data_IF_419107759331
#
_entry.id   IF_419107759331
#
_cell.length_a   1.000
_cell.length_b   1.000
_cell.length_c   1.000
_cell.angle_alpha   90.00
_cell.angle_beta   90.00
_cell.angle_gamma   90.00
#
_symmetry.space_group_name_H-M   'P 1'
#
loop_
_entity.id
_entity.type
_entity.pdbx_description
1 polymer ?
#
# COMPACT_ATOMS: atom_id res chain seq x y z
N UNK A 1 -5.85 -8.34 6.54
CA UNK A 1 -5.65 -7.44 6.06
C UNK A 1 -3.66 -7.99 6.29
N UNK A 2 -3.27 -7.71 4.93
CA UNK A 2 -2.10 -7.56 4.56
C UNK A 2 -1.30 -6.56 4.50
N UNK A 3 -1.08 -5.46 4.70
CA UNK A 3 -0.85 -4.25 4.52
C UNK A 3 0.10 -3.94 5.87
N UNK A 4 1.49 -3.68 5.28
CA UNK A 4 2.82 -3.31 6.05
C UNK A 4 3.13 -4.43 6.94
N UNK A 5 2.63 -6.26 5.76
CA UNK A 5 3.52 -7.18 6.40
C UNK A 5 4.44 -8.16 5.17
N UNK A 6 5.07 -9.02 5.09
CA UNK A 6 5.38 -9.34 3.88
C UNK A 6 6.19 -10.97 4.04
N UNK A 7 6.47 -12.16 3.64
CA UNK A 7 7.03 -13.03 3.94
C UNK A 7 8.20 -13.37 2.76
N UNK A 8 9.42 -13.45 3.40
CA UNK A 8 10.63 -13.61 2.46
C UNK A 8 11.56 -14.28 2.67
N UNK A 9 11.36 -15.67 1.83
CA UNK A 9 11.73 -17.03 1.70
C UNK A 9 13.44 -16.72 1.14
N UNK A 10 13.99 -17.53 2.06
CA UNK A 10 15.30 -17.86 1.57
C UNK A 10 15.58 -19.46 1.00
N UNK A 11 16.68 -19.53 0.36
CA UNK A 11 16.99 -21.54 -0.16
C UNK A 11 18.04 -22.06 1.11
N UNK A 12 18.12 -21.22 1.91
CA UNK A 12 19.10 -21.70 3.22
C UNK A 12 18.30 -21.24 4.70
N UNK A 13 18.28 -21.97 5.45
CA UNK A 13 18.06 -21.63 7.27
C UNK A 13 19.69 -20.65 7.86
N UNK A 14 20.72 -21.10 7.17
CA UNK A 14 21.51 -19.71 7.60
C UNK A 14 21.45 -18.63 7.71
N UNK A 15 21.24 -18.39 5.80
CA UNK A 15 20.52 -16.87 5.49
C UNK A 15 19.64 -16.17 5.56
N UNK A 16 18.65 -17.03 6.49
CA UNK A 16 17.53 -16.61 7.11
C UNK A 16 17.41 -15.98 8.67
N UNK A 17 18.65 -16.84 8.99
CA UNK A 17 18.89 -16.67 10.57
C UNK A 17 19.87 -15.52 10.41
N UNK A 18 20.48 -15.41 9.77
CA UNK A 18 21.57 -14.16 9.60
C UNK A 18 20.60 -12.90 9.16
N UNK A 19 20.00 -12.76 8.11
CA UNK A 19 18.76 -11.65 8.11
C UNK A 19 18.48 -11.15 9.21
N UNK A 20 17.45 -12.08 9.86
CA UNK A 20 16.60 -11.98 11.26
C UNK A 20 17.77 -10.86 12.52
N UNK A 21 18.76 -11.53 12.69
CA UNK A 21 19.68 -10.96 13.52
C UNK A 21 20.78 -9.45 12.92
N UNK A 22 20.75 -9.21 11.98
CA UNK A 22 21.30 -8.25 11.49
C UNK A 22 20.80 -6.95 11.08
N UNK A 23 19.00 -7.51 10.20
CA UNK A 23 17.97 -6.19 9.89
C UNK A 23 17.18 -5.98 10.66
N UNK A 24 17.07 -6.46 11.90
CA UNK A 24 16.08 -6.36 13.06
C UNK A 24 16.29 -4.98 13.28
N UNK A 25 15.24 -4.27 13.31
CA UNK A 25 15.28 -2.61 13.43
C UNK A 25 15.72 -1.77 12.88
N UNK A 26 16.12 -2.50 11.16
CA UNK A 26 16.73 -1.48 10.49
C UNK A 26 15.78 -0.35 10.31
N UNK A 27 16.00 0.67 9.95
CA UNK A 27 14.81 1.80 9.44
C UNK A 27 14.54 1.59 7.97
N UNK A 28 13.16 1.51 7.83
CA UNK A 28 12.40 1.34 6.54
C UNK A 28 11.20 2.35 6.14
N UNK A 29 11.43 3.31 5.00
CA UNK A 29 10.55 4.12 5.03
C UNK A 29 10.46 4.70 6.43
N UNK A 30 10.98 4.85 6.93
CA UNK A 30 11.15 5.62 8.51
C UNK A 30 10.33 4.42 9.30
N UNK A 31 10.09 3.42 9.32
CA UNK A 31 9.73 2.72 10.63
C UNK A 31 10.75 1.44 10.78
N UNK A 32 11.06 1.62 12.12
CA UNK A 32 11.75 0.55 12.17
C UNK A 32 11.18 -0.91 11.81
N UNK A 33 11.62 -2.17 10.81
CA UNK A 33 11.14 -2.91 10.50
C UNK A 33 11.42 -4.43 11.74
N UNK A 34 10.59 -5.02 11.68
CA UNK A 34 10.42 -6.23 12.81
C UNK A 34 10.53 -7.15 11.76
N UNK A 35 11.25 -8.24 12.06
CA UNK A 35 11.45 -9.58 11.46
C UNK A 35 11.75 -10.45 12.56
N UNK A 36 10.75 -11.95 12.08
CA UNK A 36 10.57 -13.16 12.73
C UNK A 36 10.40 -14.15 11.67
N UNK A 37 10.05 -15.63 12.92
CA UNK A 37 9.90 -16.46 11.81
C UNK A 37 8.65 -16.88 11.60
N UNK A 38 8.19 -17.24 9.94
CA UNK A 38 7.25 -17.65 9.34
C UNK A 38 6.52 -18.71 11.14
N UNK A 39 5.30 -18.95 11.04
CA UNK A 39 4.91 -19.73 11.65
C UNK A 39 5.03 -21.47 11.07
N UNK A 40 4.41 -21.25 9.66
CA UNK A 40 4.12 -22.14 8.83
C UNK A 40 4.96 -21.92 7.72
N UNK A 41 5.64 -23.15 7.08
CA UNK A 41 6.61 -23.11 5.70
C UNK A 41 5.45 -22.53 4.43
N UNK A 42 6.31 -21.71 4.12
CA UNK A 42 5.90 -21.43 2.51
C UNK A 42 5.73 -22.75 1.14
N UNK A 43 4.64 -22.46 0.18
CA UNK A 43 4.55 -23.09 -0.32
C UNK A 43 5.55 -23.58 -1.65
N UNK A 44 6.98 -23.00 -1.67
CA UNK A 44 8.02 -22.72 -2.52
C UNK A 44 9.22 -24.05 -1.63
N UNK A 45 8.63 -23.86 -0.66
CA UNK A 45 9.28 -24.37 0.44
C UNK A 45 9.09 -25.89 0.65
N UNK A 46 7.85 -26.01 0.79
CA UNK A 46 6.88 -27.41 0.87
C UNK A 46 6.79 -27.92 -0.54
N UNK A 47 7.18 -27.30 -1.70
CA UNK A 47 7.26 -28.05 -2.90
C UNK A 47 8.80 -29.14 -2.73
N UNK A 48 9.66 -27.79 -2.62
CA UNK A 48 10.63 -28.48 -2.83
C UNK A 48 11.38 -29.50 -1.31
N UNK A 49 10.58 -29.44 -0.56
CA UNK A 49 10.37 -30.84 0.25
C UNK A 49 9.64 -31.74 0.00
N UNK A 50 9.04 -31.69 -0.91
CA UNK A 50 7.84 -32.50 -1.68
C UNK A 50 6.80 -32.86 -0.62
N UNK A 51 6.52 -31.90 0.19
CA UNK A 51 5.79 -32.32 1.74
C UNK A 51 4.56 -31.45 1.14
N UNK A 52 4.55 -30.41 0.05
CA UNK A 52 3.44 -29.94 -0.49
C UNK A 52 1.83 -30.61 -0.58
N UNK A 53 1.11 -30.31 0.67
CA UNK A 53 -0.23 -30.14 0.05
C UNK A 53 -1.25 -28.75 -0.39
N UNK A 54 -2.05 -29.22 -1.22
CA UNK A 54 -2.67 -27.94 -1.83
C UNK A 54 -3.97 -27.70 -0.43
N UNK A 55 -3.32 -26.48 0.10
CA UNK A 55 -4.78 -25.71 1.14
C UNK A 55 -5.36 -25.32 0.03
N UNK A 56 -6.79 -25.85 0.31
CA UNK A 56 -8.22 -24.48 -0.30
C UNK A 56 -8.17 -23.63 -0.43
N UNK A 57 -7.90 -23.18 -1.46
CA UNK A 57 -8.20 -21.61 -1.36
C UNK A 57 -9.26 -20.36 -0.85
N UNK A 58 -9.67 -19.87 0.16
CA UNK A 58 -10.41 -19.49 0.42
C UNK A 58 -11.07 -18.66 -0.40
N UNK A 59 -11.96 -18.78 -0.99
CA UNK A 59 -12.77 -18.40 -2.45
C UNK A 59 -13.11 -16.75 -1.58
N UNK A 60 -12.89 -15.65 -1.50
CA UNK A 60 -13.14 -14.40 -1.55
C UNK A 60 -13.96 -13.98 -2.34
N UNK A 61 -15.15 -13.91 -1.27
CA UNK A 61 -16.55 -13.38 -1.89
C UNK A 61 -16.27 -12.68 -3.07
N UNK A 62 -17.37 -12.39 -3.90
CA UNK A 62 -17.09 -11.49 -5.26
C UNK A 62 -17.14 -9.83 -4.22
N UNK A 63 -16.67 -8.96 -4.77
CA UNK A 63 -16.78 -7.24 -4.10
C UNK A 63 -17.99 -6.89 -5.07
N UNK A 64 -19.44 -6.90 -4.50
CA UNK A 64 -20.15 -6.08 -5.23
C UNK A 64 -19.96 -4.86 -6.06
N UNK A 65 -20.18 -5.37 -7.45
CA UNK A 65 -19.98 -4.11 -8.31
C UNK A 65 -20.36 -2.59 -8.38
N UNK A 66 -20.27 -1.41 -7.72
CA UNK A 66 -20.83 -0.08 -7.81
C UNK A 66 -21.65 0.14 -8.33
N UNK A 67 -23.30 0.09 -7.72
CA UNK A 67 -24.58 0.19 -9.07
C UNK A 67 -24.24 2.05 -9.42
N UNK A 68 -24.64 2.10 -10.54
CA UNK A 68 -24.89 3.55 -11.24
C UNK A 68 -25.47 4.39 -10.78
N UNK A 69 -26.44 4.16 -9.68
CA UNK A 69 -28.18 4.78 -9.32
C UNK A 69 -27.62 6.09 -8.87
N UNK A 70 -25.93 6.42 -8.13
CA UNK A 70 -26.00 7.78 -7.24
C UNK A 70 -25.67 8.63 -7.79
N UNK A 71 -25.97 9.10 -9.61
CA UNK A 71 -25.38 10.20 -10.66
C UNK A 71 -26.86 11.50 -10.18
N UNK A 72 -28.12 11.41 -9.37
CA UNK A 72 -28.71 12.41 -9.90
C UNK A 72 -29.05 12.97 -8.41
N UNK A 73 -28.12 12.88 -6.74
CA UNK A 73 -28.62 14.12 -5.86
C UNK A 73 -27.74 15.00 -5.69
N UNK A 74 -26.85 15.13 -6.35
CA UNK A 74 -26.01 16.34 -6.06
C UNK A 74 -25.76 17.45 -6.87
N UNK A 75 -26.88 17.78 -7.42
CA UNK A 75 -27.14 19.17 -8.70
C UNK A 75 -27.79 20.23 -8.03
N UNK A 76 -28.15 20.33 -6.94
CA UNK A 76 -28.45 21.48 -5.73
C UNK A 76 -27.76 21.73 -4.88
N UNK A 77 -27.22 22.57 -4.27
CA UNK A 77 -26.23 23.39 -3.06
C UNK A 77 -25.05 23.88 -4.10
N UNK A 78 -24.94 24.91 -4.94
CA UNK A 78 -23.84 25.80 -5.59
C UNK A 78 -24.59 26.98 -4.88
N UNK A 79 -24.81 27.67 -4.35
CA UNK A 79 -25.05 29.12 -4.09
C UNK A 79 -24.61 29.61 -2.72
N UNK A 80 -23.79 30.77 -2.94
CA UNK A 80 -23.29 31.45 -1.59
C UNK A 80 -21.63 31.02 -1.44
N UNK A 81 -20.68 31.49 -1.58
CA UNK A 81 -20.12 32.97 -1.09
C UNK A 81 -19.20 32.47 0.38
N UNK A 82 -17.66 32.60 0.19
CA UNK A 82 -16.94 33.34 0.53
C UNK A 82 -16.14 32.83 2.29
N UNK A 83 -14.79 33.76 1.99
CA UNK A 83 -14.11 33.27 3.61
C UNK A 83 -13.25 32.19 3.90
N UNK A 84 -12.07 32.24 4.03
CA UNK A 84 -11.20 31.98 4.96
C UNK A 84 -11.04 30.35 5.51
N UNK A 85 -9.89 29.83 5.38
CA UNK A 85 -8.49 29.19 5.88
C UNK A 85 -9.34 27.80 6.49
N UNK A 86 -7.88 27.15 6.60
CA UNK A 86 -7.96 25.37 7.55
C UNK A 86 -7.91 24.49 6.48
N UNK A 87 -6.92 23.90 6.06
CA UNK A 87 -6.61 22.23 5.95
C UNK A 87 -8.01 21.49 6.88
N UNK A 88 -8.63 21.02 5.67
CA UNK A 88 -9.64 19.76 5.83
C UNK A 88 -8.76 18.25 4.78
N UNK A 89 -8.57 17.42 5.05
CA UNK A 89 -8.12 16.19 4.83
C UNK A 89 -9.67 15.17 4.28
N UNK A 90 -10.23 16.21 2.99
CA UNK A 90 -11.19 15.77 3.09
C UNK A 90 -10.93 14.51 2.13
N UNK A 91 -11.30 13.14 2.28
CA UNK A 91 -10.93 11.99 1.66
C UNK A 91 -11.45 11.99 0.27
N UNK A 92 -10.89 12.36 -0.73
CA UNK A 92 -11.43 12.36 -2.24
C UNK A 92 -11.17 11.15 -2.75
N UNK A 93 -12.64 11.06 -3.71
CA UNK A 93 -12.24 9.72 -4.43
C UNK A 93 -10.44 9.96 -5.24
N UNK A 94 -10.16 8.78 -5.57
CA UNK A 94 -8.68 8.76 -6.79
C UNK A 94 -9.26 9.48 -7.61
N UNK A 95 -8.06 10.54 -7.67
CA UNK A 95 -8.07 11.70 -8.45
C UNK A 95 -6.60 11.83 -9.64
N UNK A 96 -6.56 11.57 -11.01
CA UNK A 96 -5.62 11.72 -11.69
C UNK A 96 -4.73 12.83 -11.70
N UNK A 97 -5.33 13.98 -11.18
CA UNK A 97 -5.18 15.15 -11.01
C UNK A 97 -3.67 15.18 -9.80
N UNK A 98 -2.78 15.73 -9.48
CA UNK A 98 -2.18 16.25 -8.51
C UNK A 98 -2.11 17.35 -8.24
N UNK A 99 -2.48 17.73 -7.07
CA UNK A 99 -2.07 19.54 -6.95
C UNK A 99 -1.15 19.30 -5.72
N UNK A 100 0.09 20.38 -6.56
CA UNK A 100 1.36 20.31 -5.39
C UNK A 100 1.48 21.88 -5.18
N UNK A 101 1.87 21.71 -3.75
CA UNK A 101 2.14 22.68 -3.05
C UNK A 101 3.01 23.51 -2.76
N UNK A 102 3.83 24.30 -2.27
CA UNK A 102 5.21 25.14 -1.55
C UNK A 102 6.44 24.38 -2.43
N UNK A 103 6.03 24.04 -3.63
CA UNK A 103 7.47 24.35 -5.15
C UNK A 103 7.91 25.63 -4.60
N UNK A 104 9.62 25.67 -4.40
CA UNK A 104 10.59 26.45 -4.73
C UNK A 104 10.34 27.06 -6.22
N UNK A 105 10.68 28.32 -6.44
CA UNK A 105 10.43 28.94 -7.40
C UNK A 105 11.20 28.99 -8.28
N UNK A 106 12.58 28.07 -8.34
CA UNK A 106 13.42 27.06 -9.11
C UNK A 106 12.78 25.68 -10.26
N UNK A 107 11.56 25.41 -9.51
CA UNK A 107 10.97 24.61 -10.44
C UNK A 107 10.03 24.66 -11.81
N UNK A 108 10.89 23.85 -12.63
CA UNK A 108 10.50 23.76 -13.66
C UNK A 108 9.43 22.33 -13.98
N UNK A 109 8.56 22.68 -15.44
CA UNK A 109 7.81 21.54 -15.71
C UNK A 109 8.51 20.33 -16.24
N UNK A 110 9.80 20.41 -17.05
CA UNK A 110 10.76 19.04 -17.35
C UNK A 110 10.91 18.34 -15.89
N UNK A 111 11.59 18.83 -14.61
CA UNK A 111 11.87 18.29 -13.82
C UNK A 111 10.18 17.32 -12.55
N UNK A 112 8.98 18.29 -13.20
CA UNK A 112 8.01 17.72 -12.70
C UNK A 112 7.39 16.44 -13.24
N UNK A 113 7.82 16.34 -14.40
CA UNK A 113 7.51 15.30 -15.43
C UNK A 113 8.33 14.34 -15.31
N UNK A 114 9.03 14.31 -14.76
CA UNK A 114 9.89 13.13 -14.41
C UNK A 114 9.89 12.87 -13.12
N UNK A 115 9.26 13.38 -12.14
CA UNK A 115 8.55 12.92 -11.23
C UNK A 115 8.06 12.02 -11.00
N UNK A 116 6.59 12.67 -11.52
CA UNK A 116 5.32 12.53 -11.49
C UNK A 116 4.54 11.76 -12.76
#
# INVERSE_FOLDING_TARGET
>A
KMRGQAFVIFKEIASASNALRTMQGFPFYDKPMRIAYAKTDSDVVARMKGTYKERPKKIKPPKPAPSEEKKEKKKKAANNADSASANSTVEQPPNQILFLTNLPEETNEMMLSMLF
#
